data_IF_971000774424
#
_entry.id   IF_971000774424
#
_cell.length_a   1.000
_cell.length_b   1.000
_cell.length_c   1.000
_cell.angle_alpha   90.00
_cell.angle_beta   90.00
_cell.angle_gamma   90.00
#
_symmetry.space_group_name_H-M   'P 1'
#
loop_
_entity.id
_entity.type
_entity.pdbx_description
1 polymer ?
#
# COMPACT_ATOMS: atom_id res chain seq x y z
N UNK A 1 -19.62 -19.55 -4.43
CA UNK A 1 -18.76 -18.28 -4.57
C UNK A 1 -18.91 -18.26 -5.71
N UNK A 2 -19.35 -16.31 -6.12
CA UNK A 2 -18.93 -16.36 -7.92
C UNK A 2 -17.25 -15.16 -7.36
N UNK A 3 -16.44 -15.59 -7.79
CA UNK A 3 -15.06 -15.00 -8.21
C UNK A 3 -15.30 -13.68 -8.61
N UNK A 4 -15.02 -12.89 -8.07
CA UNK A 4 -15.35 -11.48 -8.73
C UNK A 4 -13.70 -11.64 -9.85
N UNK A 5 -13.70 -11.23 -10.82
CA UNK A 5 -12.64 -11.19 -11.60
C UNK A 5 -12.47 -9.44 -12.15
N UNK A 6 -11.12 -8.96 -11.93
CA UNK A 6 -10.89 -7.84 -12.56
C UNK A 6 -9.60 -7.23 -13.85
N UNK A 7 -10.01 -6.98 -14.53
CA UNK A 7 -9.01 -6.45 -15.51
C UNK A 7 -7.72 -6.13 -14.99
N UNK A 8 -7.72 -5.36 -14.31
CA UNK A 8 -6.86 -4.80 -13.44
C UNK A 8 -7.21 -3.89 -11.93
N UNK A 9 -6.69 -2.72 -11.85
CA UNK A 9 -6.62 -2.23 -10.47
C UNK A 9 -7.81 -1.34 -10.46
N UNK A 10 -7.57 -0.12 -11.32
CA UNK A 10 -8.69 0.21 -11.50
C UNK A 10 -10.74 0.12 -11.98
N UNK A 11 -10.35 -1.16 -12.17
CA UNK A 11 -11.43 -1.78 -12.68
C UNK A 11 -12.45 -2.39 -11.04
N UNK A 12 -11.24 -3.17 -10.52
CA UNK A 12 -11.52 -3.80 -9.42
C UNK A 12 -11.64 -2.48 -8.58
N UNK A 13 -11.50 -1.27 -8.40
CA UNK A 13 -11.25 -0.35 -7.41
C UNK A 13 -13.11 0.86 -8.10
N UNK A 14 -13.11 1.06 -9.46
CA UNK A 14 -14.43 1.16 -9.97
C UNK A 14 -15.78 0.36 -9.12
N UNK A 15 -15.70 -0.84 -9.26
CA UNK A 15 -16.31 -1.49 -8.70
C UNK A 15 -16.56 -1.70 -7.50
N UNK A 16 -16.05 -1.59 -6.73
CA UNK A 16 -16.12 -1.44 -4.95
C UNK A 16 -16.77 0.07 -4.72
N UNK A 17 -15.83 1.26 -5.39
CA UNK A 17 -16.17 2.64 -5.16
C UNK A 17 -17.50 2.76 -5.34
N UNK A 18 -18.16 2.20 -6.54
CA UNK A 18 -19.94 1.93 -6.70
C UNK A 18 -20.73 1.34 -5.92
N UNK A 19 -20.16 0.09 -5.44
CA UNK A 19 -20.99 -0.94 -4.68
C UNK A 19 -20.84 -0.37 -3.35
N UNK A 20 -20.00 -0.09 -2.34
CA UNK A 20 -19.83 0.35 -0.97
C UNK A 20 -20.78 0.95 -0.35
N UNK A 21 -21.19 2.16 -1.21
CA UNK A 21 -22.71 2.92 -0.84
C UNK A 21 -23.56 2.69 -0.18
N UNK A 22 -23.81 1.55 -1.33
CA UNK A 22 -25.45 0.77 -1.21
C UNK A 22 -25.42 -0.15 -0.32
N UNK A 23 -23.91 -1.45 -0.31
CA UNK A 23 -24.44 -2.71 0.27
C UNK A 23 -22.92 -2.90 1.09
N UNK A 24 -22.47 -1.76 1.57
CA UNK A 24 -21.50 -1.18 2.37
C UNK A 24 -22.35 -1.43 3.79
N UNK A 25 -21.83 -1.67 5.00
CA UNK A 25 -22.45 -1.84 6.24
C UNK A 25 -21.76 -1.06 6.80
N UNK A 26 -22.53 0.51 8.00
CA UNK A 26 -21.85 1.25 8.24
C UNK A 26 -21.04 0.81 9.50
N UNK A 27 -19.83 1.81 9.24
CA UNK A 27 -18.87 1.53 10.35
C UNK A 27 -18.66 2.67 10.80
N UNK A 28 -19.16 3.12 12.15
CA UNK A 28 -19.06 4.72 12.81
C UNK A 28 -18.89 5.60 11.19
N UNK A 29 -18.12 6.46 11.05
CA UNK A 29 -18.50 7.19 10.03
C UNK A 29 -18.13 7.49 8.55
N UNK A 30 -17.68 5.96 8.27
CA UNK A 30 -17.06 5.17 6.78
C UNK A 30 -18.26 4.04 6.81
N UNK A 31 -18.32 3.12 5.73
CA UNK A 31 -19.24 2.38 5.08
C UNK A 31 -17.85 1.13 4.95
N UNK A 32 -17.86 0.19 5.09
CA UNK A 32 -16.95 -0.83 4.42
C UNK A 32 -17.91 -2.34 4.30
N UNK A 33 -17.28 -3.03 3.37
CA UNK A 33 -17.62 -4.64 2.96
C UNK A 33 -16.42 -5.62 3.71
N UNK A 34 -16.52 -6.50 4.28
CA UNK A 34 -16.03 -7.57 4.75
C UNK A 34 -15.63 -8.70 3.81
N UNK A 35 -14.74 -9.70 4.34
CA UNK A 35 -14.91 -11.01 3.52
C UNK A 35 -15.24 -10.75 1.82
N UNK A 36 -14.11 -9.70 1.31
CA UNK A 36 -14.70 -9.55 0.13
C UNK A 36 -12.57 -10.22 -0.87
N UNK A 37 -13.49 -11.20 -1.27
CA UNK A 37 -12.26 -12.15 -2.16
C UNK A 37 -12.19 -11.46 -4.09
N UNK A 38 -11.18 -11.16 -4.55
CA UNK A 38 -11.23 -11.03 -5.77
C UNK A 38 -10.49 -11.37 -6.46
N UNK A 39 -10.24 -11.34 -8.06
CA UNK A 39 -8.76 -11.71 -8.45
C UNK A 39 -8.43 -10.45 -9.56
N UNK A 40 -7.81 -10.11 -9.92
CA UNK A 40 -6.89 -9.26 -11.03
C UNK A 40 -5.94 -9.86 -11.71
N UNK A 41 -6.63 -10.05 -12.84
CA UNK A 41 -5.71 -10.65 -13.84
C UNK A 41 -4.70 -9.75 -14.43
N UNK A 42 -4.74 -8.82 -14.49
CA UNK A 42 -3.50 -7.73 -14.53
C UNK A 42 -2.55 -7.04 -13.65
N UNK A 43 -1.77 -7.57 -12.67
CA UNK A 43 -1.68 -6.85 -11.66
C UNK A 43 -0.41 -6.15 -11.70
N UNK A 44 -0.13 -5.70 -13.47
CA UNK A 44 1.30 -4.91 -13.52
C UNK A 44 0.32 -3.57 -13.62
N UNK A 45 -0.83 -3.71 -14.19
CA UNK A 45 -1.77 -2.37 -14.67
C UNK A 45 -2.32 -1.77 -13.08
N UNK A 46 -1.79 -1.19 -12.34
CA UNK A 46 -1.83 -1.26 -10.89
C UNK A 46 -2.58 0.12 -10.80
N UNK A 47 -2.06 1.47 -11.77
CA UNK A 47 -3.03 2.79 -11.19
C UNK A 47 -4.20 2.97 -11.21
N UNK A 48 -4.60 3.37 -10.40
CA UNK A 48 -6.03 3.63 -10.25
C UNK A 48 -6.15 4.53 -10.95
N UNK A 49 -7.18 5.08 -12.28
CA UNK A 49 -7.59 6.43 -13.15
C UNK A 49 -8.56 6.98 -12.39
N UNK A 50 -9.09 6.59 -11.44
CA UNK A 50 -10.92 6.98 -10.87
C UNK A 50 -9.90 8.05 -10.35
N UNK A 51 -10.50 9.49 -10.76
CA UNK A 51 -10.61 10.52 -9.75
C UNK A 51 -11.08 10.76 -8.50
N UNK A 52 -11.80 9.96 -7.92
CA UNK A 52 -12.13 10.00 -6.94
C UNK A 52 -10.78 9.15 -5.71
N UNK A 53 -10.09 8.83 -6.03
CA UNK A 53 -8.86 7.85 -5.59
C UNK A 53 -7.88 9.10 -5.37
N UNK A 54 -7.95 10.30 -5.99
CA UNK A 54 -6.67 11.08 -6.54
C UNK A 54 -5.38 9.93 -6.13
N UNK A 55 -5.21 9.29 -7.15
CA UNK A 55 -4.10 8.58 -7.38
C UNK A 55 -2.93 8.97 -7.24
N UNK A 56 -1.65 9.43 -6.66
CA UNK A 56 -0.25 10.45 -6.67
C UNK A 56 0.61 9.19 -6.77
N UNK A 57 0.79 9.09 -8.14
CA UNK A 57 1.96 7.96 -8.37
C UNK A 57 3.44 8.37 -8.13
N UNK A 58 3.93 9.91 -8.16
CA UNK A 58 5.10 10.50 -7.58
C UNK A 58 5.44 10.31 -6.23
N UNK A 59 4.32 10.47 -5.60
CA UNK A 59 4.17 10.15 -4.27
C UNK A 59 4.74 8.44 -4.02
N UNK A 60 3.44 7.98 -4.39
CA UNK A 60 3.61 6.19 -4.36
C UNK A 60 4.92 5.70 -4.45
N UNK A 61 6.08 6.10 -5.96
CA UNK A 61 7.51 5.47 -5.90
C UNK A 61 8.31 6.08 -4.76
N UNK A 62 7.73 7.58 -4.23
CA UNK A 62 8.75 8.20 -3.37
C UNK A 62 8.52 7.44 -1.71
N UNK A 63 7.51 6.71 -1.87
CA UNK A 63 7.16 6.22 -0.32
C UNK A 63 7.44 4.69 -0.78
N UNK A 64 8.02 4.10 -2.00
CA UNK A 64 8.21 2.65 -2.10
C UNK A 64 10.14 3.04 -1.80
N UNK A 65 10.13 3.42 -2.48
CA UNK A 65 11.95 3.73 -2.22
C UNK A 65 12.32 4.36 -0.77
N UNK A 66 11.57 4.79 -0.20
CA UNK A 66 11.49 5.56 1.09
C UNK A 66 11.92 3.94 1.75
N UNK A 67 10.67 3.02 1.54
CA UNK A 67 10.90 2.07 2.36
C UNK A 67 11.95 0.68 2.06
N UNK A 68 12.28 0.81 0.50
CA UNK A 68 13.53 0.25 0.48
C UNK A 68 14.71 0.88 1.02
N UNK A 69 14.81 2.33 1.60
CA UNK A 69 16.29 2.37 2.00
C UNK A 69 15.94 1.64 4.02
N UNK A 70 15.31 0.68 3.85
CA UNK A 70 15.09 0.84 5.67
C UNK A 70 14.97 1.61 6.55
N UNK A 71 15.31 2.88 6.57
CA UNK A 71 15.02 3.82 7.37
C UNK A 71 13.98 4.60 7.56
N UNK A 72 13.30 4.64 9.32
CA UNK A 72 12.01 4.95 9.63
C UNK A 72 12.16 6.32 9.96
N UNK A 73 13.16 7.26 9.37
CA UNK A 73 12.72 8.51 9.53
C UNK A 73 12.27 9.24 8.45
N UNK A 74 10.90 9.64 8.98
CA UNK A 74 10.11 10.70 8.05
C UNK A 74 10.79 11.87 6.76
N UNK A 75 12.06 12.46 7.39
CA UNK A 75 12.86 13.15 6.76
C UNK A 75 13.27 12.39 5.78
N UNK A 76 13.70 11.14 5.77
CA UNK A 76 13.68 10.48 4.84
C UNK A 76 13.04 10.38 3.57
N UNK A 77 11.73 10.37 3.55
CA UNK A 77 10.86 10.69 2.83
C UNK A 77 10.96 11.59 2.61
N UNK A 78 10.91 12.93 2.76
CA UNK A 78 11.08 14.27 2.59
C UNK A 78 12.43 14.90 1.62
N UNK A 79 13.27 13.97 1.74
CA UNK A 79 14.32 13.76 0.60
C UNK A 79 14.12 13.87 -0.38
N UNK A 80 13.56 12.80 -0.09
CA UNK A 80 13.17 11.91 -1.88
C UNK A 80 12.02 12.73 -2.27
N UNK A 81 10.88 12.72 -1.32
CA UNK A 81 9.90 13.38 -2.15
C UNK A 81 9.74 15.16 -2.23
N UNK A 82 10.55 15.77 -1.50
CA UNK A 82 10.48 17.28 -1.38
C UNK A 82 9.91 17.44 -0.18
N UNK A 83 9.21 17.44 0.30
CA UNK A 83 8.19 17.62 1.37
C UNK A 83 7.95 15.99 2.10
N UNK A 84 7.96 16.79 3.74
CA UNK A 84 7.09 15.19 4.69
C UNK A 84 5.57 15.59 4.18
N UNK A 85 4.69 14.32 4.12
CA UNK A 85 3.26 14.16 4.04
C UNK A 85 2.86 14.94 5.50
N UNK A 86 1.82 15.09 5.68
CA UNK A 86 1.32 15.41 6.81
C UNK A 86 0.59 14.43 7.71
N UNK A 87 0.55 13.23 6.99
CA UNK A 87 0.16 12.31 8.01
C UNK A 87 1.54 11.83 8.29
N UNK A 88 2.58 11.87 7.93
CA UNK A 88 3.57 10.93 8.15
C UNK A 88 4.66 12.12 9.65
N UNK A 89 3.98 13.39 9.40
CA UNK A 89 4.49 14.12 10.51
C UNK A 89 3.84 13.66 11.61
N UNK A 90 2.30 13.54 11.94
CA UNK A 90 1.64 13.21 12.84
C UNK A 90 1.69 12.12 13.48
N UNK A 91 2.43 10.96 12.33
CA UNK A 91 2.84 9.83 13.07
C UNK A 91 3.85 9.31 13.49
N UNK A 92 5.09 10.62 13.90
CA UNK A 92 6.68 10.09 14.06
C UNK A 92 6.52 10.30 15.31
N UNK A 93 7.68 9.64 16.16
CA UNK A 93 7.63 9.64 17.34
C UNK A 93 8.76 11.01 17.62
N UNK A 94 9.18 11.04 18.69
CA UNK A 94 9.60 12.44 19.63
C UNK A 94 10.88 12.34 18.88
N UNK A 95 12.03 10.99 18.07
CA UNK A 95 12.74 11.30 17.01
C UNK A 95 12.97 11.63 15.74
N UNK A 96 11.43 11.61 15.49
CA UNK A 96 11.40 11.49 14.13
C UNK A 96 10.97 10.42 12.84
N UNK A 97 10.80 9.40 13.60
CA UNK A 97 10.73 8.09 13.45
C UNK A 97 9.32 7.78 13.35
N UNK A 98 8.59 6.72 11.80
CA UNK A 98 7.48 6.67 11.68
C UNK A 98 7.83 4.86 12.05
N UNK A 99 7.34 4.46 12.99
CA UNK A 99 6.87 2.66 13.53
C UNK A 99 6.49 2.16 13.04
N UNK A 100 5.48 2.51 12.01
CA UNK A 100 5.05 1.45 11.49
C UNK A 100 5.63 1.44 9.94
N UNK A 101 7.18 2.14 9.64
CA UNK A 101 7.69 1.97 8.35
C UNK A 101 7.96 0.78 8.15
N UNK A 102 7.12 0.30 6.90
CA UNK A 102 7.45 -1.33 6.45
C UNK A 102 8.69 -1.70 5.74
N UNK A 103 9.32 -0.74 5.64
CA UNK A 103 10.71 -0.50 5.34
C UNK A 103 11.78 -1.08 6.21
N UNK A 104 11.59 -0.36 7.53
CA UNK A 104 12.19 -0.14 8.53
C UNK A 104 11.65 -1.84 9.52
N UNK A 105 10.71 -2.16 9.09
CA UNK A 105 10.13 -3.65 9.89
C UNK A 105 10.68 -4.56 9.19
N UNK A 106 10.89 -4.60 7.57
CA UNK A 106 12.03 -5.40 6.70
C UNK A 106 13.43 -5.82 6.66
N UNK A 107 13.85 -4.68 7.58
CA UNK A 107 15.16 -5.14 8.02
C UNK A 107 15.53 -5.38 9.45
N UNK A 108 14.48 -5.65 10.17
CA UNK A 108 14.36 -6.37 11.58
C UNK A 108 14.57 -8.06 11.03
N UNK A 109 15.68 -8.47 11.33
CA UNK A 109 15.80 -9.51 11.34
C UNK A 109 15.89 -10.00 10.02
N UNK A 110 16.12 -9.03 9.55
CA UNK A 110 17.38 -9.59 7.64
C UNK A 110 15.92 -10.67 7.39
N UNK A 111 14.45 -9.69 6.87
CA UNK A 111 13.89 -10.58 6.27
C UNK A 111 13.62 -10.51 5.05
N UNK A 112 13.95 -9.48 4.47
CA UNK A 112 13.82 -9.30 2.77
C UNK A 112 14.86 -10.30 2.49
N UNK A 113 16.39 -10.08 3.02
CA UNK A 113 17.43 -11.17 2.61
C UNK A 113 17.09 -12.36 3.07
N UNK A 114 16.13 -12.82 3.69
CA UNK A 114 15.94 -14.17 4.09
C UNK A 114 14.50 -14.78 3.06
N UNK A 115 13.93 -13.72 2.45
CA UNK A 115 12.72 -14.31 1.90
C UNK A 115 13.01 -14.20 0.05
N UNK A 116 14.27 -13.48 -0.29
CA UNK A 116 14.69 -13.10 -1.56
C UNK A 116 15.86 -14.46 -1.94
N UNK A 117 16.66 -15.09 -0.31
CA UNK A 117 17.76 -16.11 -0.06
C UNK A 117 16.61 -17.79 -0.65
N UNK A 118 15.34 -17.73 0.11
CA UNK A 118 14.15 -18.70 0.43
C UNK A 118 13.72 -19.35 -1.07
N UNK A 119 13.75 -18.06 -2.04
CA UNK A 119 13.18 -17.88 -3.47
C UNK A 119 14.17 -18.63 -4.29
N UNK A 120 15.61 -17.77 -4.32
CA UNK A 120 16.70 -17.98 -4.80
C UNK A 120 16.53 -19.92 -5.17
N UNK A 121 16.77 -20.27 -3.64
CA UNK A 121 16.54 -21.57 -3.21
C UNK A 121 15.66 -22.85 -3.82
N UNK A 122 14.63 -22.23 -3.52
CA UNK A 122 13.25 -22.68 -4.13
C UNK A 122 12.51 -21.84 -4.42
N UNK A 123 11.97 -21.01 -5.85
CA UNK A 123 11.40 -20.42 -6.24
C UNK A 123 9.59 -20.90 -6.24
N UNK A 124 9.50 -22.00 -6.34
CA UNK A 124 8.25 -22.44 -6.00
C UNK A 124 7.68 -22.78 -4.28
N UNK A 125 8.59 -22.15 -3.68
CA UNK A 125 7.95 -21.98 -1.83
C UNK A 125 6.95 -20.46 -1.84
#
# INVERSE_FOLDING_TARGET
MIENKFKNASEAFDFYYGLIPYEGHRFSNTRAMFNQGFTILNPVDRIITNEARNFNIEYAEAEWQWYLTGSPKAQTLGEIYGKIPKIWQDMTDGNGNVNSNYGSQWERAYQLDRVVAMLKDNPDT
#
